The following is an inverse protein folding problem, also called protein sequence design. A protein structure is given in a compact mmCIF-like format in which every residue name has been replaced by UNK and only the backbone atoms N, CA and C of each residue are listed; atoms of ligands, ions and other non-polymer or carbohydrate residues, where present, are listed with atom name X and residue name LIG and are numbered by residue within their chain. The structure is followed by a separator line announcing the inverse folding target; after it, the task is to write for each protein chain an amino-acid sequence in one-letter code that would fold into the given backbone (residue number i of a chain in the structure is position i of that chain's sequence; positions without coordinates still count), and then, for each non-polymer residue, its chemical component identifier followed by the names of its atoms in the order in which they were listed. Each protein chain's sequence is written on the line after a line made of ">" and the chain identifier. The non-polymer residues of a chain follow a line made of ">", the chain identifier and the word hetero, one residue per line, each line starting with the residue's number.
data_IF_854651544559
#
_entry.id   IF_854651544559
#
_cell.length_a   1.000
_cell.length_b   1.000
_cell.length_c   1.000
_cell.angle_alpha   90.00
_cell.angle_beta   90.00
_cell.angle_gamma   90.00
#
_symmetry.space_group_name_H-M   'P 1'
#
loop_
_entity.id
_entity.type
_entity.pdbx_description
1 polymer ?
#
# COMPACT_ATOMS: atom_id res chain seq x y z
N UNK A 1 -21.69 22.52 16.32
CA UNK A 1 -22.00 21.02 16.25
C UNK A 1 -22.82 20.08 14.93
N UNK A 2 -22.98 20.62 13.86
CA UNK A 2 -23.10 19.54 12.57
C UNK A 2 -21.73 19.56 12.11
N UNK A 3 -20.58 20.91 11.69
CA UNK A 3 -19.57 21.31 10.92
C UNK A 3 -18.43 20.60 12.23
N UNK A 4 -18.54 20.36 13.51
CA UNK A 4 -17.39 20.14 14.72
C UNK A 4 -17.45 18.53 14.10
N UNK A 5 -18.66 17.90 13.96
CA UNK A 5 -18.86 16.67 13.88
C UNK A 5 -18.39 15.47 12.81
N UNK A 6 -18.49 16.35 11.37
CA UNK A 6 -17.94 16.28 9.78
C UNK A 6 -16.83 16.14 10.14
N UNK A 7 -15.46 17.32 10.97
CA UNK A 7 -14.37 17.29 10.92
C UNK A 7 -13.57 16.04 11.71
N UNK A 8 -14.44 15.62 12.40
CA UNK A 8 -13.81 14.78 13.72
C UNK A 8 -13.82 13.35 12.66
N UNK A 9 -14.83 13.19 12.07
CA UNK A 9 -15.05 12.08 10.78
C UNK A 9 -14.30 12.16 10.26
N UNK A 10 -13.98 13.01 9.55
CA UNK A 10 -12.55 13.42 8.41
C UNK A 10 -11.51 12.63 9.01
N UNK A 11 -11.08 13.51 10.31
CA UNK A 11 -9.81 13.10 10.75
C UNK A 11 -9.51 11.50 11.32
N UNK A 12 -10.70 10.86 11.62
CA UNK A 12 -11.09 9.49 12.05
C UNK A 12 -10.61 8.66 10.46
N UNK A 13 -11.18 8.94 9.39
CA UNK A 13 -10.60 8.52 7.91
C UNK A 13 -9.27 8.49 7.61
N UNK A 14 -8.44 9.83 8.26
CA UNK A 14 -6.81 10.34 7.65
C UNK A 14 -6.15 9.24 8.91
N UNK A 15 -7.17 9.07 10.05
CA UNK A 15 -6.12 8.08 10.77
C UNK A 15 -6.24 6.54 10.49
N UNK A 16 -7.28 5.62 9.63
CA UNK A 16 -6.97 4.69 9.45
C UNK A 16 -6.38 4.70 8.08
N UNK A 17 -6.00 5.50 7.04
CA UNK A 17 -5.22 5.77 6.08
C UNK A 17 -3.98 5.81 6.61
N UNK A 18 -3.18 6.75 7.89
CA UNK A 18 -2.11 6.40 8.80
C UNK A 18 -1.89 5.15 9.34
N UNK A 19 -2.60 4.53 9.77
CA UNK A 19 -2.61 2.68 10.35
C UNK A 19 -2.37 2.28 8.89
N UNK A 20 -2.96 2.08 7.92
CA UNK A 20 -2.28 1.67 6.87
C UNK A 20 -0.85 1.74 6.09
N UNK A 21 -0.77 2.83 6.45
CA UNK A 21 1.20 3.56 6.34
C UNK A 21 2.20 3.01 7.17
N UNK A 22 1.49 2.90 8.79
CA UNK A 22 1.93 2.28 9.69
C UNK A 22 2.16 0.81 9.18
N UNK A 23 1.11 0.20 8.92
CA UNK A 23 0.79 -1.50 8.18
C UNK A 23 2.24 -1.68 7.71
N UNK A 24 2.31 -0.94 6.73
CA UNK A 24 3.40 -0.97 6.08
C UNK A 24 5.02 -0.97 6.56
N UNK A 25 4.90 -0.11 7.37
CA UNK A 25 6.06 0.27 8.23
C UNK A 25 6.08 -1.19 9.34
N UNK A 26 5.74 -2.02 9.31
CA UNK A 26 5.37 -3.05 10.35
C UNK A 26 6.69 -3.98 10.04
N UNK A 27 7.00 -4.06 8.61
CA UNK A 27 8.20 -4.87 7.64
C UNK A 27 9.05 -4.43 8.37
N UNK A 28 9.48 -3.51 8.72
CA UNK A 28 11.02 -2.64 9.17
C UNK A 28 10.79 -3.18 10.49
N UNK A 29 10.00 -3.83 11.69
CA UNK A 29 9.95 -4.08 12.81
C UNK A 29 10.50 -5.89 12.62
N UNK A 30 10.12 -6.63 11.84
CA UNK A 30 10.46 -7.61 11.23
C UNK A 30 11.85 -7.41 10.69
N UNK A 31 12.10 -7.10 9.91
CA UNK A 31 13.70 -7.03 9.75
C UNK A 31 14.61 -6.43 9.98
N UNK A 32 14.69 -5.56 11.02
CA UNK A 32 15.33 -4.37 11.68
C UNK A 32 15.61 -5.24 12.88
N UNK A 33 14.79 -5.78 13.41
CA UNK A 33 14.54 -6.44 15.17
C UNK A 33 14.48 -7.69 15.48
N UNK A 34 13.02 -8.21 14.77
CA UNK A 34 12.48 -10.04 15.33
C UNK A 34 13.61 -11.06 14.19
N UNK A 35 13.68 -10.61 12.73
CA UNK A 35 14.35 -11.66 12.63
C UNK A 35 15.74 -11.37 12.61
N UNK A 36 16.40 -10.56 12.93
CA UNK A 36 17.44 -10.60 12.68
C UNK A 36 18.24 -10.85 14.80
N UNK A 37 17.51 -11.18 15.31
CA UNK A 37 17.74 -11.90 16.35
C UNK A 37 17.08 -13.59 16.49
N UNK A 38 16.59 -13.72 15.53
CA UNK A 38 15.93 -15.29 15.49
C UNK A 38 16.77 -15.85 14.13
N UNK A 39 17.49 -15.28 13.12
CA UNK A 39 18.56 -15.77 12.11
C UNK A 39 19.97 -14.93 12.82
N UNK A 40 20.37 -14.24 13.32
CA UNK A 40 22.07 -13.90 13.82
C UNK A 40 22.20 -13.16 12.78
N UNK A 41 21.81 -12.51 11.82
CA UNK A 41 22.43 -11.91 10.76
C UNK A 41 20.81 -10.83 10.15
N UNK A 42 21.37 -10.45 9.60
CA UNK A 42 20.74 -8.94 9.05
C UNK A 42 19.92 -9.35 7.31
N UNK A 43 19.34 -9.03 7.25
CA UNK A 43 18.24 -9.32 6.09
C UNK A 43 18.65 -9.33 4.68
N UNK A 44 20.14 -8.93 4.50
CA UNK A 44 20.96 -8.83 3.72
C UNK A 44 21.90 -9.28 3.29
N UNK A 45 21.92 -10.65 4.21
CA UNK A 45 22.42 -12.10 4.32
C UNK A 45 21.87 -13.23 4.90
N UNK A 46 20.25 -12.84 4.38
CA UNK A 46 18.85 -14.33 3.64
C UNK A 46 19.39 -14.64 3.19
N UNK A 47 19.81 -16.28 3.15
CA UNK A 47 19.09 -17.08 2.28
C UNK A 47 17.40 -17.04 1.50
N UNK A 48 17.43 -17.45 0.40
CA UNK A 48 16.32 -17.78 -0.52
C UNK A 48 15.34 -18.13 0.45
N UNK A 49 15.22 -18.78 1.38
CA UNK A 49 14.37 -19.59 2.24
C UNK A 49 13.50 -18.61 3.28
N UNK A 50 14.96 -17.74 3.71
CA UNK A 50 14.43 -16.87 4.74
C UNK A 50 13.98 -15.99 4.07
N UNK A 51 14.55 -15.58 3.03
CA UNK A 51 13.51 -14.17 2.23
C UNK A 51 12.14 -14.79 1.76
N UNK A 52 11.62 -15.96 1.57
CA UNK A 52 10.71 -16.65 1.51
C UNK A 52 9.99 -16.07 3.10
N UNK A 53 10.39 -16.40 4.03
CA UNK A 53 9.68 -16.77 5.52
C UNK A 53 9.71 -15.45 5.46
N UNK A 54 10.35 -14.95 5.32
CA UNK A 54 10.19 -13.14 5.69
C UNK A 54 9.08 -12.60 5.12
N UNK A 55 8.89 -12.62 3.51
CA UNK A 55 7.63 -11.90 2.90
C UNK A 55 6.32 -12.74 3.32
N UNK A 56 6.69 -14.19 3.73
CA UNK A 56 5.19 -14.72 4.35
C UNK A 56 4.77 -14.00 5.64
N UNK A 57 5.70 -13.83 6.42
CA UNK A 57 5.45 -13.46 7.91
C UNK A 57 4.82 -11.75 7.76
N UNK A 58 5.38 -10.80 6.64
CA UNK A 58 4.78 -9.73 5.73
C UNK A 58 3.78 -9.73 5.50
N UNK A 59 3.32 -10.83 4.83
CA UNK A 59 1.75 -11.03 4.21
C UNK A 59 1.32 -11.19 5.19
N UNK A 60 1.21 -11.94 6.31
CA UNK A 60 0.10 -12.64 7.39
C UNK A 60 -0.15 -11.39 8.17
N UNK A 61 1.07 -10.14 8.40
CA UNK A 61 0.91 -9.10 9.08
C UNK A 61 0.02 -8.07 8.49
N UNK A 62 0.39 -7.74 7.17
CA UNK A 62 -0.36 -7.30 6.53
C UNK A 62 -1.79 -7.28 6.27
N UNK A 63 -2.06 -9.07 5.61
CA UNK A 63 -3.16 -9.21 5.97
C UNK A 63 -4.08 -9.12 7.49
N UNK A 64 -3.53 -9.02 8.19
CA UNK A 64 -4.17 -8.76 9.63
C UNK A 64 -4.73 -7.01 9.36
N UNK A 65 -3.65 -6.71 9.74
CA UNK A 65 -3.65 -5.33 9.09
C UNK A 65 -5.28 -4.54 8.19
N UNK A 66 -4.74 -5.16 7.30
CA UNK A 66 -5.70 -4.66 6.07
C UNK A 66 -7.30 -5.10 6.50
N UNK A 67 -7.13 -5.81 6.83
CA UNK A 67 -8.58 -7.04 7.49
C UNK A 67 -9.37 -6.09 8.79
N UNK A 68 -8.78 -5.94 9.50
CA UNK A 68 -8.70 -4.75 10.78
C UNK A 68 -9.21 -3.55 10.12
N UNK A 69 -8.23 -2.57 8.94
CA UNK A 69 -8.83 -1.44 8.97
C UNK A 69 -10.30 -1.45 7.80
N UNK A 70 -10.45 -2.86 7.61
CA UNK A 70 -11.66 -2.59 6.59
C UNK A 70 -12.62 -3.40 7.10
N UNK A 71 -12.67 -4.02 8.19
CA UNK A 71 -13.46 -4.31 9.50
C UNK A 71 -14.00 -2.99 10.44
N UNK A 72 -12.91 -2.32 10.66
CA UNK A 72 -13.32 -1.28 11.35
C UNK A 72 -14.26 0.04 10.33
N UNK A 73 -13.86 0.14 9.46
CA UNK A 73 -14.54 1.65 8.66
C UNK A 73 -15.80 0.39 8.21
N UNK A 74 -15.88 -0.20 7.89
CA UNK A 74 -17.60 -0.85 7.62
C UNK A 74 -18.41 -1.06 9.34
N UNK A 75 -17.55 -1.30 9.95
CA UNK A 75 -18.55 -1.70 11.56
C UNK A 75 -18.50 -0.14 12.22
N UNK A 76 -17.47 0.56 12.26
CA UNK A 76 -17.63 1.71 12.63
C UNK A 76 -18.34 2.96 12.44
N UNK A 77 -17.45 3.37 11.26
CA UNK A 77 -17.89 4.38 10.45
C UNK A 77 -19.16 4.04 9.10
N UNK A 78 -19.53 3.00 9.00
CA UNK A 78 -20.37 2.82 8.19
C UNK A 78 -20.04 2.74 6.74
N UNK A 79 -18.57 2.81 6.59
CA UNK A 79 -18.18 2.95 5.24
C UNK A 79 -17.67 1.62 5.22
N UNK A 80 -18.05 1.34 3.36
CA UNK A 80 -18.21 -0.16 3.04
C UNK A 80 -17.28 0.14 1.63
N UNK A 81 -16.29 -0.38 1.88
CA UNK A 81 -14.96 0.51 0.85
C UNK A 81 -15.48 -0.55 -0.43
N UNK A 82 -16.05 -1.39 -0.48
CA UNK A 82 -16.82 -2.56 -1.58
C UNK A 82 -18.26 -2.21 -2.38
N UNK A 83 -18.70 -0.99 -1.42
CA UNK A 83 -20.21 -0.58 -1.75
C UNK A 83 -20.24 -0.05 -2.97
N UNK A 84 -19.23 0.61 -3.26
CA UNK A 84 -19.16 1.82 -4.25
C UNK A 84 -19.00 1.20 -5.33
N UNK A 85 -19.77 1.06 -6.52
CA UNK A 85 -19.46 -0.12 -7.79
C UNK A 85 -19.94 0.75 -8.81
N UNK A 86 -19.68 2.51 -8.69
CA UNK A 86 -19.81 3.45 -9.96
C UNK A 86 -19.05 3.11 -11.16
N UNK A 87 -19.63 2.91 -11.99
CA UNK A 87 -19.09 2.57 -13.52
C UNK A 87 -17.80 3.83 -14.00
N UNK A 88 -16.55 3.53 -13.97
CA UNK A 88 -15.17 4.07 -14.22
C UNK A 88 -15.98 5.04 -15.57
N UNK A 89 -15.43 6.60 -15.64
CA UNK A 89 -15.63 7.29 -17.17
C UNK A 89 -14.61 5.89 -17.63
N UNK A 90 -14.84 6.56 -18.80
CA UNK A 90 -13.71 6.26 -20.24
C UNK A 90 -12.63 6.95 -19.85
N UNK A 91 -12.96 8.85 -19.62
CA UNK A 91 -11.48 9.27 -19.73
C UNK A 91 -10.79 8.83 -18.76
N UNK A 92 -10.94 8.14 -17.38
CA UNK A 92 -10.42 8.02 -16.32
C UNK A 92 -9.70 6.63 -16.64
N UNK A 93 -10.12 5.83 -17.30
CA UNK A 93 -9.76 4.94 -17.89
C UNK A 93 -8.18 4.82 -18.80
N UNK A 94 -8.67 5.94 -19.62
CA UNK A 94 -7.54 6.64 -21.03
C UNK A 94 -6.36 7.45 -20.10
N UNK A 95 -6.66 8.06 -18.63
CA UNK A 95 -6.13 8.43 -18.06
C UNK A 95 -4.93 7.39 -17.27
N UNK A 96 -5.67 6.14 -16.96
CA UNK A 96 -4.94 5.59 -16.23
C UNK A 96 -4.25 4.28 -17.06
N UNK A 97 -4.65 4.02 -18.00
CA UNK A 97 -3.48 3.05 -19.06
C UNK A 97 -2.64 4.44 -19.40
N UNK A 98 -2.60 5.67 -19.73
CA UNK A 98 -1.34 6.65 -20.33
C UNK A 98 -0.23 6.37 -19.05
N UNK A 99 -0.97 6.61 -17.45
CA UNK A 99 -0.22 6.28 -16.69
C UNK A 99 0.72 4.91 -16.32
N UNK A 100 0.01 4.23 -17.03
CA UNK A 100 0.32 2.98 -16.63
C UNK A 100 1.57 2.62 -17.63
N UNK A 101 1.13 3.26 -18.88
CA UNK A 101 2.47 3.43 -20.37
C UNK A 101 3.75 3.93 -19.66
N UNK A 102 3.65 5.09 -18.89
CA UNK A 102 4.55 6.05 -18.53
C UNK A 102 5.49 5.29 -17.67
N UNK A 103 4.68 4.31 -16.42
CA UNK A 103 5.25 3.94 -15.41
C UNK A 103 6.41 2.53 -15.83
N UNK A 104 5.85 2.23 -17.08
CA UNK A 104 6.78 0.53 -17.54
C UNK A 104 7.48 1.53 -18.85
N UNK A 105 7.43 1.97 -18.96
CA UNK A 105 8.22 2.89 -19.79
C UNK A 105 9.96 3.30 -18.61
N UNK A 106 9.83 4.23 -17.69
CA UNK A 106 10.32 4.44 -16.71
C UNK A 106 11.02 3.22 -15.96
N UNK A 107 9.94 1.72 -15.57
CA UNK A 107 10.35 1.10 -15.13
C UNK A 107 11.36 0.16 -16.03
N UNK A 108 11.34 0.30 -17.10
CA UNK A 108 12.37 -0.23 -18.44
C UNK A 108 13.48 0.50 -18.20
N UNK A 109 13.79 2.03 -18.06
CA UNK A 109 14.67 2.74 -18.15
C UNK A 109 15.74 2.43 -17.03
N UNK A 110 15.23 2.21 -15.85
CA UNK A 110 15.60 2.13 -14.15
C UNK A 110 15.89 0.54 -14.31
N UNK A 111 15.42 -0.57 -15.02
CA UNK A 111 15.87 -1.86 -14.67
C UNK A 111 17.01 -2.27 -15.92
N UNK A 112 16.78 -1.13 -16.77
CA UNK A 112 17.59 -1.80 -18.13
C UNK A 112 16.94 -2.70 -18.80
N UNK A 113 15.64 -3.06 -18.80
CA UNK A 113 15.11 -4.06 -19.17
C UNK A 113 13.71 -4.34 -18.66
N UNK A 114 13.15 -5.42 -18.53
CA UNK A 114 11.75 -5.33 -18.29
C UNK A 114 11.68 -6.12 -16.98
N UNK A 115 10.94 -5.07 -15.56
CA UNK A 115 11.38 -5.42 -14.46
C UNK A 115 11.18 -7.32 -14.07
N UNK A 116 10.20 -7.62 -14.31
CA UNK A 116 9.41 -8.94 -14.35
C UNK A 116 10.35 -10.36 -14.84
N UNK A 117 10.51 -9.69 -15.74
CA UNK A 117 11.45 -11.09 -16.66
C UNK A 117 12.95 -11.14 -16.03
N UNK A 118 13.60 -9.92 -15.43
CA UNK A 118 14.95 -9.26 -14.90
C UNK A 118 14.56 -10.39 -13.15
N UNK A 119 14.04 -9.55 -12.84
CA UNK A 119 13.47 -10.24 -11.30
C UNK A 119 13.15 -11.85 -11.06
N UNK A 120 12.56 -12.54 -12.28
CA UNK A 120 12.07 -13.84 -12.88
C UNK A 120 13.93 -14.65 -12.80
N UNK A 121 14.31 -14.37 -13.64
CA UNK A 121 15.84 -14.62 -13.75
C UNK A 121 16.54 -14.68 -12.38
N UNK A 122 16.48 -13.54 -11.65
CA UNK A 122 17.35 -13.47 -10.73
C UNK A 122 17.08 -14.31 -9.11
N UNK A 123 15.94 -14.43 -9.29
CA UNK A 123 15.25 -14.99 -7.97
C UNK A 123 15.01 -16.42 -8.19
N UNK A 124 14.60 -17.00 -9.49
CA UNK A 124 14.20 -18.88 -9.99
C UNK A 124 12.63 -18.76 -9.74
N UNK A 125 11.85 -19.51 -9.79
CA UNK A 125 9.86 -19.20 -9.86
C UNK A 125 9.75 -19.47 -8.98
N UNK A 126 10.07 -20.32 -7.88
CA UNK A 126 9.98 -20.17 -6.37
C UNK A 126 10.11 -18.68 -5.67
N UNK A 127 10.60 -18.33 -5.48
CA UNK A 127 11.31 -16.86 -4.68
C UNK A 127 10.80 -15.88 -5.48
N UNK A 128 10.38 -15.82 -6.53
CA UNK A 128 9.63 -14.93 -7.41
C UNK A 128 7.84 -14.51 -7.49
N UNK A 129 7.59 -16.61 -7.28
CA UNK A 129 6.01 -16.07 -6.95
C UNK A 129 5.77 -15.48 -5.71
N UNK A 130 6.60 -15.88 -4.45
CA UNK A 130 6.24 -15.11 -3.26
C UNK A 130 6.59 -13.75 -3.24
N UNK A 131 7.48 -13.43 -3.94
CA UNK A 131 8.27 -11.80 -4.02
C UNK A 131 6.72 -11.09 -4.80
N UNK A 132 5.65 -11.93 -5.88
CA UNK A 132 4.32 -11.21 -6.31
C UNK A 132 3.03 -11.40 -5.46
N UNK A 133 3.45 -12.45 -4.42
CA UNK A 133 2.62 -12.17 -3.39
C UNK A 133 2.47 -11.16 -2.51
N UNK A 134 3.82 -11.17 -2.02
CA UNK A 134 3.79 -10.12 -1.23
C UNK A 134 3.90 -8.62 -1.78
N UNK A 135 4.41 -8.56 -2.96
CA UNK A 135 3.67 -6.91 -3.87
C UNK A 135 2.04 -6.89 -3.54
N UNK A 136 1.56 -8.02 -3.79
CA UNK A 136 -0.11 -7.94 -3.58
C UNK A 136 -0.68 -7.59 -2.72
N UNK A 137 -0.18 -7.65 -1.53
CA UNK A 137 -0.39 -7.45 0.18
C UNK A 137 -0.07 -5.86 0.35
N UNK A 138 1.50 -5.93 -0.33
CA UNK A 138 1.61 -4.33 -0.11
C UNK A 138 0.99 -3.23 -0.91
N UNK A 139 0.08 -3.48 -2.22
CA UNK A 139 -0.54 -2.94 -3.01
C UNK A 139 -2.20 -2.65 -2.15
N UNK A 140 -2.18 -3.77 -1.64
CA UNK A 140 -3.93 -3.95 -0.38
C UNK A 140 -3.82 -2.89 0.01
N UNK A 141 -2.36 -2.76 1.38
CA UNK A 141 -2.32 -1.75 1.78
C UNK A 141 -2.62 0.07 1.84
N UNK A 142 -1.83 -0.03 0.37
CA UNK A 142 -1.11 1.00 0.00
C UNK A 142 -2.63 2.18 -1.00
N UNK A 143 -3.56 0.74 -1.74
CA UNK A 143 -4.91 1.37 -1.70
C UNK A 143 -5.72 1.88 -0.54
N UNK A 144 -5.48 1.04 0.66
CA UNK A 144 -6.02 1.45 1.59
C UNK A 144 -5.75 2.87 2.30
N UNK A 145 -5.05 3.16 2.26
CA UNK A 145 -3.94 4.55 2.04
C UNK A 145 -4.69 5.43 0.98
N UNK A 146 -5.17 5.33 0.03
CA UNK A 146 -5.74 6.25 -0.71
C UNK A 146 -6.97 6.35 -0.51
N UNK A 147 -7.98 5.06 -0.16
CA UNK A 147 -9.26 5.02 0.24
C UNK A 147 -9.41 5.94 0.75
N UNK A 148 -8.81 5.32 2.22
CA UNK A 148 -8.94 6.19 3.54
C UNK A 148 -8.69 8.09 3.43
N UNK A 149 -7.50 7.99 2.89
CA UNK A 149 -6.82 9.48 2.51
C UNK A 149 -7.90 10.11 1.29
N UNK A 150 -8.61 9.71 0.48
CA UNK A 150 -9.49 10.25 -0.27
C UNK A 150 -10.96 10.74 0.64
N UNK A 151 -11.30 9.82 1.23
CA UNK A 151 -12.82 10.06 2.50
C UNK A 151 -12.64 11.00 3.10
N UNK A 152 -11.22 11.28 4.06
CA UNK A 152 -10.47 12.46 4.79
C UNK A 152 -10.78 13.40 4.30
N UNK A 153 -9.96 13.58 3.06
CA UNK A 153 -9.74 14.80 2.28
C UNK A 153 -11.30 15.22 2.10
N UNK A 154 -12.31 14.69 1.10
CA UNK A 154 -13.21 14.87 1.02
C UNK A 154 -14.31 15.76 1.95
N UNK A 155 -14.25 14.94 3.50
CA UNK A 155 -14.81 15.38 4.45
C UNK A 155 -14.46 16.40 5.11
N UNK A 156 -12.92 16.69 4.99
CA UNK A 156 -11.95 17.63 6.00
C UNK A 156 -12.71 19.14 5.22
N UNK A 157 -12.06 18.82 3.68
CA UNK A 157 -11.81 19.93 2.77
C UNK A 157 -13.13 20.45 2.10
N UNK A 158 -14.31 19.59 1.77
CA UNK A 158 -15.48 19.84 1.46
C UNK A 158 -15.34 19.54 -0.04
N UNK A 159 -14.54 18.69 -0.71
CA UNK A 159 -14.21 19.08 -1.85
C UNK A 159 -13.78 17.69 -2.16
N UNK A 160 -14.68 17.28 -3.09
CA UNK A 160 -14.63 16.15 -4.08
C UNK A 160 -14.06 15.60 -5.12
N UNK A 161 -13.46 16.72 -5.94
CA UNK A 161 -12.52 16.96 -7.11
C UNK A 161 -11.13 16.65 -6.88
N UNK A 162 -10.63 16.95 -5.75
CA UNK A 162 -9.28 16.37 -5.49
C UNK A 162 -8.76 15.22 -5.39
N UNK A 163 -7.84 14.91 -5.71
CA UNK A 163 -7.40 13.70 -5.29
C UNK A 163 -6.69 13.23 -3.45
N UNK A 164 -7.44 13.94 -2.63
CA UNK A 164 -6.43 13.53 -1.52
C UNK A 164 -6.20 12.22 -1.14
N UNK A 165 -6.56 10.94 -1.34
CA UNK A 165 -5.93 10.12 -1.37
C UNK A 165 -4.38 9.65 -1.76
N UNK A 166 -4.47 10.35 -3.14
CA UNK A 166 -3.08 10.82 -3.81
C UNK A 166 -2.04 11.62 -3.28
N UNK A 167 -2.81 12.46 -2.70
CA UNK A 167 -1.60 13.20 -1.60
C UNK A 167 -1.38 12.95 -0.30
N UNK A 168 -1.94 11.91 0.51
CA UNK A 168 -2.02 11.30 1.43
C UNK A 168 -0.77 9.97 0.83
N UNK A 169 -1.09 9.56 0.00
CA UNK A 169 0.38 8.66 -0.13
C UNK A 169 1.44 9.02 -0.85
N UNK A 170 1.49 10.21 -1.26
CA UNK A 170 2.59 11.07 -1.88
C UNK A 170 3.39 11.44 -0.37
N UNK A 171 2.68 11.81 0.64
CA UNK A 171 3.02 12.46 1.52
C UNK A 171 3.68 11.04 2.49
N UNK A 172 3.21 10.14 2.18
CA UNK A 172 3.85 8.98 2.99
C UNK A 172 4.57 7.77 2.45
N UNK A 173 3.79 7.03 1.59
CA UNK A 173 4.35 5.83 0.93
C UNK A 173 5.57 6.69 0.04
N UNK A 174 4.84 7.45 -0.88
CA UNK A 174 6.17 8.07 -1.83
C UNK A 174 7.32 8.94 -1.01
N UNK A 175 6.93 9.96 -0.01
CA UNK A 175 8.19 10.54 0.74
C UNK A 175 9.31 9.29 1.10
N UNK A 176 8.82 8.09 1.67
CA UNK A 176 9.64 7.35 2.21
C UNK A 176 10.31 6.77 1.21
N UNK A 177 9.93 6.02 -0.11
CA UNK A 177 10.65 5.57 -1.42
C UNK A 177 11.73 6.68 -1.94
N UNK A 178 11.15 8.40 -1.60
CA UNK A 178 12.65 8.97 -2.55
C UNK A 178 13.37 9.37 -1.85
N UNK A 179 13.45 8.86 0.12
CA UNK A 179 14.33 9.54 1.33
C UNK A 179 15.39 8.18 1.59
N UNK A 180 14.84 6.97 0.78
CA UNK A 180 15.41 5.61 1.10
C UNK A 180 16.00 5.33 -0.11
#
# INVERSE_FOLDING_TARGET
>A
MKIENNHIEGLEFLYLGLYAFAGLGSELLLSLFIEPLLYGKSINKFTSSENIAHWILTCIMWGIVATLLIYVSKKKYEFDIFANRNKIGKINWIIALILLGISIIISIWEWNGFKVLIEFKNNGWLKFVFQYIYYIFEAVLVLLIIVFGQKAGEIIFKNTKLPWGGFLLGLTWGLVHFLI
#
